data_IF_350260927091
#
_entry.id   IF_350260927091
#
_cell.length_a   1.000
_cell.length_b   1.000
_cell.length_c   1.000
_cell.angle_alpha   90.00
_cell.angle_beta   90.00
_cell.angle_gamma   90.00
#
_symmetry.space_group_name_H-M   'P 1'
#
loop_
_entity.id
_entity.type
_entity.pdbx_description
1 polymer ?
#
# COMPACT_ATOMS: atom_id res chain seq x y z
N UNK A 1 -11.33 -15.23 2.53
CA UNK A 1 -12.11 -15.10 4.43
C UNK A 1 -10.61 -14.51 5.18
N UNK A 2 -9.60 -15.47 5.47
CA UNK A 2 -8.71 -15.59 6.37
C UNK A 2 -7.50 -14.42 6.13
N UNK A 3 -7.19 -13.81 4.80
CA UNK A 3 -6.48 -12.80 4.55
C UNK A 3 -7.79 -11.57 4.11
N UNK A 4 -8.12 -10.73 3.55
CA UNK A 4 -9.01 -9.95 3.40
C UNK A 4 -10.07 -9.20 4.36
N UNK A 5 -10.59 -9.93 5.05
CA UNK A 5 -11.71 -9.58 6.11
C UNK A 5 -10.45 -9.12 6.90
N UNK A 6 -10.26 -9.97 7.83
CA UNK A 6 -8.93 -9.84 8.97
C UNK A 6 -8.20 -8.62 8.63
N UNK A 7 -7.67 -8.20 7.55
CA UNK A 7 -6.58 -7.30 7.22
C UNK A 7 -7.44 -6.18 7.11
N UNK A 8 -8.25 -5.57 6.40
CA UNK A 8 -9.27 -4.64 6.21
C UNK A 8 -9.52 -4.14 7.56
N UNK A 9 -10.41 -4.65 8.15
CA UNK A 9 -10.66 -4.90 9.67
C UNK A 9 -9.87 -4.18 10.98
N UNK A 10 -8.33 -4.93 10.68
CA UNK A 10 -7.25 -3.80 11.22
C UNK A 10 -7.05 -2.85 10.57
N UNK A 11 -7.27 -2.63 9.49
CA UNK A 11 -6.85 -1.12 8.82
C UNK A 11 -8.02 -0.22 9.14
N UNK A 12 -9.12 -0.54 9.39
CA UNK A 12 -10.17 0.63 10.02
C UNK A 12 -10.82 0.44 11.10
N UNK A 13 -9.51 -0.48 12.29
CA UNK A 13 -9.38 -0.22 13.30
C UNK A 13 -8.12 0.80 14.05
N UNK A 14 -6.87 0.81 12.60
CA UNK A 14 -5.70 1.14 13.30
C UNK A 14 -6.12 2.82 12.83
N UNK A 15 -6.54 3.12 11.48
CA UNK A 15 -7.20 4.28 11.07
C UNK A 15 -8.26 5.24 12.10
N UNK A 16 -8.87 4.27 12.67
CA UNK A 16 -10.12 4.53 13.97
C UNK A 16 -9.31 5.50 15.29
N UNK A 17 -8.48 4.36 15.37
CA UNK A 17 -7.13 5.25 16.52
C UNK A 17 -6.29 6.23 16.32
N UNK A 18 -5.66 6.01 15.40
CA UNK A 18 -4.92 7.35 14.40
C UNK A 18 -5.62 8.78 14.63
N UNK A 19 -6.93 8.43 14.30
CA UNK A 19 -8.25 9.77 14.52
C UNK A 19 -8.80 10.14 15.61
N UNK A 20 -8.89 9.06 16.56
CA UNK A 20 -9.11 9.25 17.86
C UNK A 20 -8.04 10.09 18.50
N UNK A 21 -6.98 9.34 18.23
CA UNK A 21 -5.34 10.79 18.89
C UNK A 21 -4.94 11.44 18.42
N UNK A 22 -5.51 11.96 17.45
CA UNK A 22 -5.32 13.15 16.71
C UNK A 22 -6.37 14.05 17.25
N UNK A 23 -7.53 14.02 17.75
CA UNK A 23 -8.27 14.58 18.38
C UNK A 23 -8.40 15.11 19.99
N UNK A 24 -7.33 13.67 20.18
CA UNK A 24 -6.84 14.49 21.81
C UNK A 24 -5.89 15.33 21.94
N UNK A 25 -4.78 15.32 20.91
CA UNK A 25 -3.92 15.46 21.18
C UNK A 25 -2.97 15.97 19.48
N UNK A 26 -2.64 16.66 18.79
CA UNK A 26 -2.38 16.74 17.53
C UNK A 26 -0.81 17.42 17.13
N UNK A 27 0.06 17.22 18.42
CA UNK A 27 1.56 17.35 18.90
C UNK A 27 2.12 15.98 17.56
N UNK A 28 2.46 16.57 16.53
CA UNK A 28 3.42 15.49 15.55
C UNK A 28 3.93 14.31 16.09
N UNK A 29 4.62 14.61 16.83
CA UNK A 29 5.67 13.43 17.46
C UNK A 29 4.84 12.60 17.99
N UNK A 30 4.05 12.97 19.02
CA UNK A 30 3.42 11.98 19.70
C UNK A 30 2.39 11.13 18.98
N UNK A 31 1.49 11.29 17.71
CA UNK A 31 1.45 10.93 16.39
C UNK A 31 1.39 9.61 15.75
N UNK A 32 3.27 10.11 15.60
CA UNK A 32 3.82 8.93 15.06
C UNK A 32 3.17 7.52 15.58
N UNK A 33 3.45 7.46 16.34
CA UNK A 33 3.09 5.18 16.62
C UNK A 33 1.83 5.12 16.11
N UNK A 34 0.87 6.04 16.07
CA UNK A 34 -0.08 5.68 15.06
C UNK A 34 -0.14 6.00 14.15
N UNK A 35 0.22 6.67 13.68
CA UNK A 35 0.42 6.83 12.26
C UNK A 35 1.35 5.35 11.55
N UNK A 36 2.19 5.17 12.41
CA UNK A 36 2.97 3.99 11.87
C UNK A 36 2.40 2.72 12.42
N UNK A 37 1.92 2.40 12.91
CA UNK A 37 0.08 1.35 12.89
C UNK A 37 -0.85 1.42 11.60
N UNK A 38 -1.41 2.45 11.65
CA UNK A 38 -1.81 2.84 10.53
C UNK A 38 -1.54 2.38 8.81
N UNK A 39 -0.35 3.09 9.00
CA UNK A 39 -0.03 2.43 7.86
C UNK A 39 1.15 1.17 7.47
N UNK A 40 1.20 0.74 8.90
CA UNK A 40 1.61 -0.92 8.88
C UNK A 40 0.11 -1.64 8.46
N UNK A 41 -1.29 -1.71 9.08
CA UNK A 41 -2.45 -2.66 8.42
C UNK A 41 -2.58 -2.30 6.95
N UNK A 42 -2.18 -0.71 6.70
CA UNK A 42 -2.56 -0.64 5.09
C UNK A 42 -1.65 -1.43 4.26
N UNK A 43 -0.19 -1.42 4.79
CA UNK A 43 0.74 -2.40 3.90
C UNK A 43 0.49 -3.79 4.11
N UNK A 44 -0.73 -4.20 4.65
CA UNK A 44 -0.90 -5.72 5.14
C UNK A 44 -2.10 -5.96 3.97
N UNK A 45 -2.84 -4.90 3.23
CA UNK A 45 -3.83 -5.36 2.34
C UNK A 45 -3.63 -4.13 1.39
N UNK A 46 -3.04 -3.26 0.62
CA UNK A 46 -2.54 -2.17 -0.33
C UNK A 46 -2.44 -3.51 -1.91
N UNK A 47 -1.70 -4.33 -1.30
CA UNK A 47 -2.07 -5.46 -2.87
C UNK A 47 -3.64 -5.74 -3.30
N UNK A 48 -4.32 -5.73 -2.60
CA UNK A 48 -5.56 -6.03 -3.14
C UNK A 48 -6.40 -5.06 -3.68
N UNK A 49 -5.89 -4.23 -4.84
CA UNK A 49 -6.53 -3.64 -5.73
C UNK A 49 -7.51 -3.95 -7.04
N UNK A 50 -8.92 -4.36 -6.16
CA UNK A 50 -9.71 -4.44 -6.66
C UNK A 50 -10.81 -4.40 -5.52
N UNK A 51 -11.96 -4.32 -6.35
CA UNK A 51 -13.38 -4.47 -5.50
C UNK A 51 -13.64 -3.15 -4.67
N UNK A 52 -14.25 -2.95 -3.25
CA UNK A 52 -14.36 -1.81 -2.51
C UNK A 52 -13.16 -0.56 -2.42
N UNK A 53 -12.30 -1.12 -2.54
CA UNK A 53 -10.91 0.56 -2.25
C UNK A 53 -10.63 0.49 -3.63
N UNK A 54 -11.20 0.51 -4.80
CA UNK A 54 -10.73 0.76 -6.56
C UNK A 54 -12.42 2.23 -6.26
N UNK A 55 -13.04 1.60 -5.65
CA UNK A 55 -14.45 2.49 -6.17
C UNK A 55 -14.19 3.94 -5.50
N UNK A 56 -14.70 4.92 -6.35
CA UNK A 56 -14.15 6.79 -6.03
C UNK A 56 -12.71 6.92 -5.95
N UNK A 57 -12.15 5.98 -6.32
CA UNK A 57 -10.34 5.94 -6.22
C UNK A 57 -9.99 5.80 -4.74
N UNK A 58 -10.61 5.59 -3.65
CA UNK A 58 -10.28 5.17 -2.30
C UNK A 58 -8.77 4.46 -2.16
N UNK A 59 -8.34 4.02 -3.41
CA UNK A 59 -7.28 3.22 -2.61
C UNK A 59 -5.89 4.57 -3.32
N UNK A 60 -5.94 5.65 -4.19
CA UNK A 60 -5.20 6.98 -4.11
C UNK A 60 -5.51 7.61 -3.05
N UNK A 61 -6.78 7.76 -2.16
CA UNK A 61 -7.11 8.44 -1.37
C UNK A 61 -6.70 8.56 -0.22
N UNK A 62 -6.64 6.58 -0.02
CA UNK A 62 -5.99 5.95 1.45
C UNK A 62 -4.00 6.77 1.44
N UNK A 63 -3.47 6.59 -0.43
CA UNK A 63 -2.17 6.46 -0.34
C UNK A 63 -2.02 6.73 -2.02
N UNK A 64 -1.21 8.18 -1.83
CA UNK A 64 -0.87 8.38 -3.14
C UNK A 64 0.54 8.68 -3.25
N UNK A 65 1.32 7.56 -4.04
CA UNK A 65 2.28 7.50 -4.02
C UNK A 65 2.53 6.74 -5.41
N UNK A 66 3.42 6.88 -6.36
CA UNK A 66 4.53 8.16 -6.34
C UNK A 66 4.11 9.53 -6.65
N UNK A 67 4.27 10.37 -5.96
CA UNK A 67 3.93 11.92 -6.36
C UNK A 67 5.04 12.79 -6.94
N UNK A 68 5.62 12.29 -8.02
CA UNK A 68 6.72 12.91 -9.18
C UNK A 68 6.55 14.31 -9.29
N UNK A 69 5.29 15.27 -9.11
CA UNK A 69 5.28 16.69 -9.29
C UNK A 69 4.95 17.11 -8.13
N UNK A 70 4.94 16.56 -6.67
CA UNK A 70 4.71 17.17 -5.37
C UNK A 70 3.20 17.57 -5.53
N UNK A 71 2.92 17.29 -6.00
CA UNK A 71 1.01 17.72 -6.09
C UNK A 71 0.51 18.31 -4.95
N UNK A 72 0.84 16.51 -3.63
CA UNK A 72 0.63 16.58 -2.49
C UNK A 72 1.15 17.79 -1.69
N UNK A 73 1.92 18.20 -1.83
CA UNK A 73 2.82 19.27 -0.94
C UNK A 73 2.05 20.37 -1.42
N UNK A 74 2.06 20.63 -2.61
CA UNK A 74 1.30 22.02 -3.35
C UNK A 74 -0.39 22.22 -2.53
N UNK A 75 -0.76 20.96 -2.69
CA UNK A 75 -2.34 21.32 -2.72
C UNK A 75 -2.47 21.15 -0.83
N UNK A 76 -1.83 20.47 -0.17
CA UNK A 76 -1.74 20.73 1.24
C UNK A 76 -1.12 22.18 2.00
N UNK A 77 -0.26 22.99 1.51
CA UNK A 77 0.46 24.02 1.47
C UNK A 77 -0.99 25.14 1.65
N UNK A 78 -1.79 24.72 -0.10
CA UNK A 78 -3.01 25.37 0.45
C UNK A 78 -4.03 25.04 0.90
N UNK A 79 -4.34 24.40 1.60
CA UNK A 79 -5.13 23.70 2.89
C UNK A 79 -4.26 24.34 4.07
N UNK A 80 -3.40 24.66 4.84
CA UNK A 80 -2.91 25.11 5.72
C UNK A 80 -2.84 26.39 5.80
N UNK A 81 -2.85 27.21 4.45
CA UNK A 81 -3.06 28.85 4.42
C UNK A 81 -4.85 29.35 4.20
N UNK A 82 -5.46 28.47 3.94
CA UNK A 82 -6.59 28.49 3.95
C UNK A 82 -7.68 28.43 5.24
N UNK A 83 -9.06 28.70 5.40
CA UNK A 83 -9.71 28.62 6.75
C UNK A 83 -9.47 27.03 7.69
N UNK A 84 -8.83 27.37 9.02
CA UNK A 84 -9.26 26.12 9.38
C UNK A 84 -10.48 25.37 9.95
N UNK A 85 -11.19 26.54 10.00
CA UNK A 85 -12.27 26.07 10.42
C UNK A 85 -13.22 25.09 8.96
N UNK A 86 -13.55 25.18 8.08
CA UNK A 86 -13.43 25.01 6.89
C UNK A 86 -12.92 23.36 6.92
N UNK A 87 -11.93 23.00 7.48
CA UNK A 87 -11.25 21.69 7.45
C UNK A 87 -11.95 20.56 8.33
N UNK A 88 -12.94 20.18 7.52
CA UNK A 88 -13.34 18.92 8.36
C UNK A 88 -13.36 17.35 7.16
N UNK A 89 -13.92 16.25 8.30
CA UNK A 89 -13.47 15.25 6.55
C UNK A 89 -13.66 15.20 5.99
N UNK A 90 -15.48 15.77 5.80
CA UNK A 90 -16.31 15.69 4.68
C UNK A 90 -15.48 16.75 3.60
N UNK A 91 -15.25 17.92 4.16
CA UNK A 91 -14.23 18.82 3.46
C UNK A 91 -12.92 17.99 2.79
N UNK A 92 -12.15 17.34 3.53
CA UNK A 92 -11.11 16.59 2.77
C UNK A 92 -11.88 15.65 1.90
N UNK A 93 -12.80 15.12 1.61
CA UNK A 93 -13.06 14.15 1.14
C UNK A 93 -13.10 14.26 -0.08
N UNK A 94 -13.68 15.64 -0.48
CA UNK A 94 -13.42 16.69 -1.56
C UNK A 94 -12.04 17.12 -1.75
N UNK A 95 -11.33 17.30 -1.28
CA UNK A 95 -9.90 17.38 -1.93
C UNK A 95 -9.25 16.37 -3.04
N UNK A 96 -8.03 17.18 -3.40
CA UNK A 96 -7.17 16.02 -4.27
C UNK A 96 -6.62 14.40 -3.41
N UNK A 97 -6.85 13.84 -3.69
CA UNK A 97 -6.15 12.56 -3.54
C UNK A 97 -5.20 12.53 -2.83
N UNK A 98 -4.24 13.41 -3.74
CA UNK A 98 -2.31 13.89 -3.77
C UNK A 98 -2.60 14.51 -2.19
N UNK A 99 -3.25 15.45 -1.67
CA UNK A 99 -3.02 15.54 -0.26
C UNK A 99 -3.39 15.09 1.25
N UNK A 100 -4.71 13.92 1.06
CA UNK A 100 -5.49 12.92 1.87
C UNK A 100 -4.26 12.08 2.07
N UNK A 101 -5.06 11.03 3.11
CA UNK A 101 -5.03 9.87 3.75
C UNK A 101 -2.98 9.75 4.11
N UNK A 102 -2.67 8.33 4.31
CA UNK A 102 -0.90 8.38 4.61
C UNK A 102 -0.30 9.00 4.06
N UNK A 103 -0.10 9.20 2.92
CA UNK A 103 1.28 10.38 2.09
C UNK A 103 0.91 11.85 2.43
N UNK A 104 -0.69 12.12 2.92
CA UNK A 104 -0.53 13.44 3.48
C UNK A 104 -0.37 13.70 4.69
N UNK A 105 -0.94 12.50 5.52
CA UNK A 105 -0.39 12.84 7.35
C UNK A 105 1.15 12.39 6.97
N UNK A 106 1.68 11.91 6.39
CA UNK A 106 3.11 11.63 6.27
C UNK A 106 4.24 12.90 6.09
N UNK A 107 3.69 14.04 5.51
CA UNK A 107 4.27 14.96 5.28
C UNK A 107 3.58 16.22 6.49
N UNK A 108 2.73 15.79 6.94
CA UNK A 108 2.28 17.34 8.42
C UNK A 108 3.44 16.17 9.52
N UNK A 109 3.29 14.93 9.95
CA UNK A 109 4.18 14.39 10.79
C UNK A 109 5.19 14.54 10.66
N UNK A 110 5.91 13.96 9.98
CA UNK A 110 7.18 14.32 9.60
C UNK A 110 8.02 15.34 8.35
N UNK A 111 7.57 16.28 8.76
CA UNK A 111 8.14 17.74 7.50
C UNK A 111 9.52 18.08 7.12
N UNK A 112 9.51 18.21 6.16
CA UNK A 112 11.28 17.93 6.24
C UNK A 112 11.51 19.33 6.84
N UNK A 113 10.38 20.68 6.24
CA UNK A 113 10.57 21.95 6.34
C UNK A 113 10.05 22.58 7.06
N UNK A 114 10.07 23.41 7.78
CA UNK A 114 9.23 23.91 8.64
C UNK A 114 7.53 24.48 7.87
N UNK A 115 6.17 23.98 8.35
CA UNK A 115 4.97 24.34 7.97
C UNK A 115 4.89 25.53 8.06
N UNK A 116 4.00 25.97 6.64
CA UNK A 116 3.69 27.74 7.18
C UNK A 116 2.49 28.24 7.94
N UNK A 117 2.12 27.26 8.49
CA UNK A 117 0.87 27.22 9.43
C UNK A 117 0.67 26.08 10.40
N UNK A 118 0.09 26.36 11.63
CA UNK A 118 -0.69 25.38 12.78
C UNK A 118 -1.24 24.32 12.01
N UNK A 119 -0.55 23.10 11.64
CA UNK A 119 -1.22 21.68 10.75
C UNK A 119 -2.44 21.46 12.17
N UNK A 120 -2.32 21.42 13.02
CA UNK A 120 -3.26 20.40 13.69
C UNK A 120 -4.25 20.33 13.02
N UNK A 121 -5.32 21.46 12.41
CA UNK A 121 -6.73 21.49 12.40
C UNK A 121 -6.61 20.37 10.42
N UNK A 122 -5.42 20.22 10.08
CA UNK A 122 -5.63 19.50 8.45
C UNK A 122 -5.03 17.78 9.13
N UNK A 123 -3.95 17.93 10.15
CA UNK A 123 -3.96 17.03 10.67
C UNK A 123 -5.54 15.80 10.81
N UNK A 124 -6.06 16.54 12.20
CA UNK A 124 -7.55 16.25 12.76
C UNK A 124 -8.37 15.79 11.42
N UNK A 125 -8.56 16.28 10.17
CA UNK A 125 -9.58 16.09 9.30
C UNK A 125 -8.81 15.11 8.28
N UNK A 126 -7.58 15.11 7.96
CA UNK A 126 -6.93 13.97 7.30
C UNK A 126 -6.99 12.73 8.33
N UNK A 127 -6.87 12.29 9.08
CA UNK A 127 -7.01 11.39 9.99
C UNK A 127 -8.50 10.91 10.00
N UNK A 128 -9.20 11.97 10.14
CA UNK A 128 -10.37 11.69 10.06
C UNK A 128 -11.24 11.06 8.89
N UNK A 129 -10.91 11.48 7.98
CA UNK A 129 -11.05 11.20 6.68
C UNK A 129 -10.90 9.69 6.28
N UNK A 130 -9.50 9.57 6.09
CA UNK A 130 -8.71 8.23 6.10
C UNK A 130 -9.33 6.96 6.85
N UNK A 131 -9.89 7.82 8.21
CA UNK A 131 -10.81 6.25 8.87
C UNK A 131 -11.73 6.52 8.55
N UNK A 132 -12.64 6.98 8.02
CA UNK A 132 -14.29 7.31 7.18
C UNK A 132 -14.15 6.45 5.99
N UNK A 133 -12.70 6.52 5.50
CA UNK A 133 -12.68 5.71 3.83
C UNK A 133 -12.34 4.26 4.49
N UNK A 134 -11.15 3.87 5.33
CA UNK A 134 -10.93 2.88 6.20
C UNK A 134 -12.28 2.15 6.25
N UNK A 135 -13.00 2.51 6.96
CA UNK A 135 -14.30 1.97 7.53
C UNK A 135 -15.13 1.15 6.24
N UNK A 136 -15.10 2.69 5.38
CA UNK A 136 -16.40 2.27 3.97
C UNK A 136 -16.10 1.03 3.56
N UNK A 137 -14.47 0.67 3.09
CA UNK A 137 -14.08 -0.27 2.52
C UNK A 137 -14.37 -1.70 3.48
N UNK A 138 -14.25 -1.44 4.66
CA UNK A 138 -14.41 -2.75 5.05
C UNK A 138 -15.83 -2.82 5.56
N UNK A 139 -16.75 -1.93 5.54
CA UNK A 139 -18.21 -2.24 5.47
C UNK A 139 -18.79 -3.02 4.05
N UNK A 140 -18.19 -2.35 3.10
CA UNK A 140 -17.95 -3.09 1.83
C UNK A 140 -17.61 -4.26 1.21
N UNK A 141 -16.81 -5.26 2.14
CA UNK A 141 -16.09 -6.17 2.14
C UNK A 141 -16.96 -6.93 2.86
N UNK A 142 -17.68 -6.45 4.13
CA UNK A 142 -18.64 -7.15 4.83
C UNK A 142 -19.76 -7.23 4.41
N UNK A 143 -20.34 -6.04 3.79
CA UNK A 143 -21.63 -5.75 3.10
C UNK A 143 -21.88 -6.39 2.26
N UNK A 144 -20.89 -7.60 1.42
CA UNK A 144 -21.37 -8.48 0.24
C UNK A 144 -20.42 -8.56 -0.77
N UNK A 145 -19.37 -8.06 -0.87
CA UNK A 145 -18.64 -8.14 -1.85
C UNK A 145 -17.47 -9.09 -1.71
N UNK A 146 -17.24 -9.31 -0.30
CA UNK A 146 -16.49 -11.03 0.19
C UNK A 146 -17.63 -12.24 -0.51
N UNK A 147 -18.67 -12.06 -0.31
CA UNK A 147 -19.71 -13.01 -0.72
C UNK A 147 -19.98 -13.35 -2.38
N UNK A 148 -19.45 -11.92 -2.96
CA UNK A 148 -19.73 -12.13 -4.23
C UNK A 148 -18.08 -13.18 -5.06
N UNK A 149 -16.99 -12.62 -4.20
CA UNK A 149 -16.25 -13.71 -4.80
C UNK A 149 -16.12 -15.12 -4.36
N UNK A 150 -17.01 -15.29 -2.99
CA UNK A 150 -17.20 -17.10 -2.89
C UNK A 150 -18.39 -17.51 -3.64
N UNK A 151 -19.28 -16.74 -3.94
CA UNK A 151 -20.40 -17.21 -4.86
C UNK A 151 -20.27 -16.99 -6.05
N UNK A 152 -18.72 -17.10 -6.69
CA UNK A 152 -18.13 -17.10 -8.65
C UNK A 152 -18.51 -18.33 -8.75
N UNK A 153 -19.23 -18.17 -10.06
CA UNK A 153 -19.55 -18.94 -11.01
C UNK A 153 -21.51 -19.49 -10.34
N UNK A 154 -21.76 -19.21 -9.51
CA UNK A 154 -23.16 -19.43 -8.95
C UNK A 154 -24.37 -18.74 -9.66
N UNK A 155 -25.35 -19.77 -9.92
CA UNK A 155 -26.25 -18.02 -10.29
C UNK A 155 -26.90 -17.18 -9.55
N UNK A 156 -26.68 -16.12 -10.39
CA UNK A 156 -26.77 -14.54 -9.98
C UNK A 156 -25.60 -14.02 -9.75
N UNK A 157 -24.79 -14.76 -9.88
CA UNK A 157 -23.04 -13.69 -9.94
C UNK A 157 -23.04 -13.23 -10.85
N UNK A 158 -23.12 -11.46 -11.11
CA UNK A 158 -22.82 -11.13 -12.17
C UNK A 158 -21.60 -10.68 -12.21
N UNK A 159 -20.40 -10.87 -11.25
CA UNK A 159 -19.29 -10.18 -11.50
C UNK A 159 -18.40 -10.91 -11.66
N UNK A 160 -18.60 -12.43 -11.10
CA UNK A 160 -17.36 -13.41 -11.45
C UNK A 160 -18.31 -14.30 -11.80
N UNK A 161 -18.31 -14.98 -13.65
CA UNK A 161 -19.10 -15.53 -13.87
C UNK A 161 -18.58 -17.26 -13.76
N UNK A 162 -17.09 -17.36 -13.65
CA UNK A 162 -16.75 -18.49 -12.91
C UNK A 162 -15.81 -18.59 -11.67
N UNK A 163 -15.46 -19.85 -11.57
CA UNK A 163 -14.70 -19.53 -10.31
C UNK A 163 -13.27 -19.78 -10.65
N UNK A 164 -12.70 -19.75 -11.77
CA UNK A 164 -11.68 -19.49 -12.37
C UNK A 164 -11.39 -17.72 -12.54
N UNK A 165 -12.49 -16.91 -12.73
CA UNK A 165 -12.39 -15.95 -13.18
C UNK A 165 -12.23 -14.61 -11.37
N UNK A 166 -12.81 -15.42 -10.79
CA UNK A 166 -12.53 -14.92 -9.13
C UNK A 166 -10.89 -15.03 -8.73
N UNK A 167 -10.24 -16.76 -8.92
CA UNK A 167 -9.03 -16.61 -9.07
C UNK A 167 -8.07 -16.17 -9.68
N UNK A 168 -8.36 -15.93 -10.79
CA UNK A 168 -7.76 -14.89 -11.56
C UNK A 168 -7.46 -13.58 -11.06
N UNK A 169 -8.96 -13.14 -10.27
CA UNK A 169 -8.37 -11.52 -9.77
C UNK A 169 -7.52 -11.83 -8.82
N UNK A 170 -7.40 -12.59 -7.56
CA UNK A 170 -6.58 -12.74 -7.32
C UNK A 170 -5.09 -13.02 -7.23
N UNK A 171 -4.91 -13.74 -7.69
CA UNK A 171 -3.86 -14.11 -8.41
C UNK A 171 -2.78 -13.05 -9.39
N UNK A 172 -3.91 -11.83 -9.91
CA UNK A 172 -3.22 -10.98 -10.36
C UNK A 172 -3.04 -9.87 -9.51
N UNK A 173 -3.55 -10.03 -8.13
CA UNK A 173 -3.06 -9.08 -7.31
C UNK A 173 -1.86 -9.48 -6.47
N UNK A 174 -1.42 -10.80 -6.91
CA UNK A 174 0.19 -11.22 -6.26
C UNK A 174 0.72 -11.16 -7.28
N UNK A 175 0.84 -11.12 -8.56
CA UNK A 175 1.67 -10.94 -9.72
C UNK A 175 2.14 -8.84 -9.40
N UNK A 176 0.52 -8.33 -9.88
CA UNK A 176 1.04 -7.08 -9.82
C UNK A 176 2.02 -6.17 -8.30
N UNK A 177 1.54 -7.30 -7.32
CA UNK A 177 2.07 -6.30 -6.06
C UNK A 177 3.52 -6.85 -6.13
N UNK A 178 4.23 -7.89 -6.64
CA UNK A 178 5.44 -8.12 -7.03
C UNK A 178 6.13 -7.55 -7.69
N UNK A 179 5.43 -6.92 -8.87
CA UNK A 179 5.75 -6.24 -9.99
C UNK A 179 5.72 -4.67 -9.42
N UNK A 180 4.89 -3.79 -8.27
CA UNK A 180 5.01 -3.07 -7.78
C UNK A 180 6.17 -2.85 -6.65
N UNK A 181 6.54 -3.87 -5.87
CA UNK A 181 7.78 -4.06 -5.25
C UNK A 181 9.08 -3.87 -6.51
N UNK A 182 9.33 -4.61 -7.01
CA UNK A 182 10.31 -4.24 -8.41
C UNK A 182 10.17 -3.28 -8.43
N UNK A 183 9.37 -2.69 -8.94
CA UNK A 183 9.58 -1.29 -10.68
C UNK A 183 9.97 0.00 -9.47
N UNK A 184 8.57 0.24 -8.63
CA UNK A 184 7.99 1.06 -8.22
C UNK A 184 8.96 1.40 -6.52
N UNK A 185 9.17 0.20 -5.75
CA UNK A 185 9.88 0.35 -4.54
C UNK A 185 10.87 0.45 -4.26
N UNK A 186 11.78 -0.79 -5.38
CA UNK A 186 13.03 -0.92 -5.41
C UNK A 186 13.31 -0.13 -6.44
N UNK A 187 12.61 -0.25 -7.84
CA UNK A 187 13.30 0.47 -9.00
C UNK A 187 13.10 2.17 -8.94
N UNK A 188 12.73 2.42 -8.63
CA UNK A 188 12.51 3.89 -8.67
C UNK A 188 13.84 4.67 -7.58
N UNK A 189 14.21 4.16 -6.30
CA UNK A 189 15.48 4.93 -5.78
C UNK A 189 16.64 4.36 -6.17
N UNK A 190 16.84 3.02 -6.87
CA UNK A 190 17.90 3.02 -7.62
C UNK A 190 18.08 3.69 -8.97
N UNK A 191 17.34 3.93 -9.59
CA UNK A 191 17.49 4.83 -10.59
C UNK A 191 18.22 4.17 -11.75
N UNK A 192 18.86 5.05 -12.44
CA UNK A 192 20.16 4.04 -13.26
C UNK A 192 21.18 3.86 -12.62
N UNK A 193 22.27 3.37 -13.34
CA UNK A 193 23.94 2.77 -12.25
C UNK A 193 24.80 4.09 -12.49
N UNK A 194 24.59 5.61 -13.00
CA UNK A 194 25.27 6.44 -13.01
C UNK A 194 23.91 7.63 -12.34
N UNK A 195 23.43 7.29 -11.99
CA UNK A 195 21.71 8.56 -11.09
C UNK A 195 20.93 7.50 -10.54
N UNK A 196 21.18 6.99 -9.38
CA UNK A 196 20.20 6.76 -8.14
C UNK A 196 19.36 7.77 -7.84
N UNK A 197 18.85 6.94 -7.27
CA UNK A 197 17.47 8.75 -6.63
C UNK A 197 16.79 8.06 -5.38
N UNK A 198 18.11 8.06 -4.61
CA UNK A 198 17.50 7.25 -2.77
C UNK A 198 15.97 8.19 -2.20
N UNK A 199 16.36 9.08 -2.67
CA UNK A 199 15.01 10.11 -2.41
C UNK A 199 13.70 10.08 -2.97
N UNK A 200 13.25 9.55 -3.71
CA UNK A 200 12.49 8.75 -4.79
C UNK A 200 12.15 7.23 -3.84
N UNK A 201 12.65 7.39 -2.94
CA UNK A 201 11.98 5.89 -1.85
C UNK A 201 10.88 5.91 -1.20
N UNK A 202 9.60 4.90 -1.10
CA UNK A 202 8.79 5.47 -0.28
C UNK A 202 8.56 5.69 1.09
N UNK A 203 8.19 6.49 1.44
CA UNK A 203 7.79 7.10 3.07
C UNK A 203 8.72 6.92 3.25
N UNK A 204 9.94 7.84 3.15
CA UNK A 204 11.30 8.33 3.01
C UNK A 204 11.28 9.22 4.88
N UNK A 205 10.11 9.85 4.54
CA UNK A 205 10.54 10.84 5.49
C UNK A 205 9.98 10.54 6.83
N UNK A 206 9.47 9.56 7.06
CA UNK A 206 9.00 7.98 7.88
C UNK A 206 9.83 7.28 8.44
N UNK A 207 10.59 7.03 7.59
CA UNK A 207 11.81 5.80 7.78
C UNK A 207 11.35 4.55 7.32
N UNK A 208 9.99 4.52 6.51
CA UNK A 208 9.50 3.26 6.02
C UNK A 208 9.77 2.71 4.95
N UNK A 209 10.47 3.10 4.58
CA UNK A 209 11.00 2.34 2.92
C UNK A 209 11.09 0.84 3.05
N UNK A 210 12.17 0.79 3.74
CA UNK A 210 12.55 -0.90 3.93
C UNK A 210 11.39 -1.95 4.78
N UNK A 211 10.87 -1.30 5.70
CA UNK A 211 9.84 -1.56 6.32
C UNK A 211 8.21 -1.94 5.67
N UNK A 212 8.09 -1.09 4.29
CA UNK A 212 7.28 -1.38 3.88
C UNK A 212 6.95 -2.60 2.71
N UNK A 213 8.84 -2.52 2.13
CA UNK A 213 8.97 -3.40 1.60
C UNK A 213 8.61 -4.95 2.01
N UNK A 214 9.37 -5.21 3.33
CA UNK A 214 8.78 -6.39 4.63
C UNK A 214 7.65 -6.69 4.50
N UNK A 215 6.49 -5.74 5.00
CA UNK A 215 5.56 -6.23 5.25
C UNK A 215 4.65 -6.49 4.24
N UNK A 216 5.26 -5.97 2.88
CA UNK A 216 4.46 -6.68 1.68
C UNK A 216 4.82 -7.88 1.27
N UNK A 217 5.87 -8.54 1.21
CA UNK A 217 6.32 -9.72 1.19
C UNK A 217 5.88 -10.53 2.26
N UNK A 218 5.67 -9.56 3.47
CA UNK A 218 4.95 -10.88 4.45
C UNK A 218 3.36 -11.56 4.31
N UNK A 219 2.93 -10.23 3.93
CA UNK A 219 1.54 -10.18 3.48
C UNK A 219 1.38 -11.07 2.06
N UNK A 220 2.08 -10.86 0.77
CA UNK A 220 1.67 -11.48 -0.02
C UNK A 220 1.99 -13.18 0.57
N UNK A 221 2.52 -13.84 0.84
CA UNK A 221 3.22 -14.99 1.46
C UNK A 221 2.06 -15.52 2.26
N UNK A 222 1.26 -15.09 3.25
CA UNK A 222 -0.08 -15.06 3.66
C UNK A 222 -0.66 -15.36 2.85
N UNK A 223 -1.16 -14.40 1.77
CA UNK A 223 -2.00 -14.56 1.02
C UNK A 223 -2.20 -15.64 0.13
N UNK A 224 -0.62 -15.77 -0.57
CA UNK A 224 -0.81 -17.27 -1.19
C UNK A 224 -0.43 -18.57 -0.27
N UNK A 225 -0.12 -18.63 0.65
CA UNK A 225 -0.11 -19.91 1.31
C UNK A 225 -2.04 -20.05 1.86
N UNK A 226 -2.75 -19.17 1.94
CA UNK A 226 -4.35 -18.97 1.69
C UNK A 226 -5.19 -19.28 0.86
N UNK A 227 -4.51 -19.14 -0.34
CA UNK A 227 -4.80 -19.28 -1.99
C UNK A 227 -4.48 -20.74 -2.11
N UNK A 228 -3.34 -21.09 -2.06
CA UNK A 228 -2.97 -22.66 -2.26
C UNK A 228 -2.11 -22.57 -1.27
N UNK A 229 -2.20 -23.97 -0.27
CA UNK A 229 -1.00 -24.53 0.45
C UNK A 229 -0.29 -25.64 -0.41
N UNK A 230 -0.16 -25.56 -1.97
CA UNK A 230 0.28 -26.69 -2.46
C UNK A 230 1.45 -26.01 -3.46
N UNK A 231 1.99 -25.06 -2.88
CA UNK A 231 2.96 -24.11 -3.50
C UNK A 231 4.52 -23.97 -2.89
N UNK A 232 5.34 -25.13 -2.57
CA UNK A 232 6.55 -25.30 -1.76
C UNK A 232 7.52 -24.15 -2.55
N UNK A 233 7.63 -24.48 -3.78
CA UNK A 233 8.56 -23.38 -4.36
C UNK A 233 8.21 -21.52 -4.51
N UNK A 234 7.16 -21.58 -4.41
CA UNK A 234 6.52 -20.26 -4.37
C UNK A 234 7.07 -19.87 -2.83
N UNK A 235 6.34 -20.45 -2.15
CA UNK A 235 6.78 -20.39 -0.46
C UNK A 235 8.51 -20.26 -0.05
N UNK A 236 9.28 -20.94 -0.74
CA UNK A 236 10.37 -20.66 -0.59
C UNK A 236 11.36 -19.43 -1.17
N UNK A 237 10.56 -19.26 -2.06
CA UNK A 237 11.37 -17.80 -3.12
C UNK A 237 10.75 -16.92 -2.35
N UNK A 238 9.63 -16.63 -1.32
CA UNK A 238 9.13 -15.44 -0.86
C UNK A 238 9.71 -15.44 0.83
N UNK A 239 10.34 -16.69 1.41
CA UNK A 239 11.29 -16.87 2.44
C UNK A 239 12.59 -16.36 2.41
N UNK A 240 13.44 -16.61 1.06
CA UNK A 240 14.25 -16.08 0.40
C UNK A 240 14.15 -14.31 0.81
N UNK A 241 13.36 -13.72 -0.30
CA UNK A 241 13.12 -12.38 -0.53
C UNK A 241 13.12 -11.81 1.02
N UNK A 242 11.82 -12.41 1.67
CA UNK A 242 12.42 -11.85 3.16
C UNK A 242 13.69 -12.10 3.84
N UNK A 243 14.14 -12.69 3.99
CA UNK A 243 15.21 -12.82 4.30
C UNK A 243 16.73 -11.89 3.91
N UNK A 244 16.47 -11.73 2.92
CA UNK A 244 17.17 -10.76 2.13
C UNK A 244 16.86 -9.10 2.36
N UNK A 245 15.48 -8.72 2.23
CA UNK A 245 14.65 -7.65 2.93
C UNK A 245 15.46 -7.43 4.72
N UNK A 246 15.86 -8.21 5.35
CA UNK A 246 15.51 -8.67 6.53
C UNK A 246 17.47 -8.11 6.98
N UNK A 247 17.80 -8.66 6.30
CA UNK A 247 19.34 -8.32 6.12
C UNK A 247 19.46 -7.39 5.70
N UNK A 248 18.80 -6.09 4.68
CA UNK A 248 18.70 -5.30 4.75
C UNK A 248 18.69 -4.28 5.27
N UNK A 249 20.08 -3.70 6.53
CA UNK A 249 20.39 -2.57 6.84
C UNK A 249 19.82 -0.91 6.22
N UNK A 250 19.15 -0.40 6.27
CA UNK A 250 18.79 0.48 5.36
C UNK A 250 17.07 1.27 4.70
N UNK A 251 16.83 1.79 6.53
CA UNK A 251 15.38 2.01 6.42
C UNK A 251 14.66 3.01 5.23
N UNK A 252 15.77 3.71 4.66
CA UNK A 252 15.39 4.41 3.79
C UNK A 252 15.93 4.44 2.32
N UNK A 253 16.58 3.29 2.25
CA UNK A 253 17.05 2.85 0.82
C UNK A 253 18.03 3.90 0.51
N UNK A 254 19.03 4.67 1.60
CA UNK A 254 20.14 5.86 1.06
C UNK A 254 21.34 4.92 0.66
N UNK A 255 21.48 3.70 0.93
CA UNK A 255 22.65 3.06 0.37
C UNK A 255 22.74 2.91 -1.15
N UNK A 256 21.39 3.31 -1.86
CA UNK A 256 21.55 3.00 -3.31
C UNK A 256 22.45 3.83 -4.08
N UNK A 257 23.03 4.75 -3.46
CA UNK A 257 23.84 6.00 -3.65
C UNK A 257 25.42 5.60 -3.41
N UNK A 258 25.61 4.08 -2.99
CA UNK A 258 27.20 3.57 -3.09
C UNK A 258 27.20 2.22 -3.64
N UNK A 259 27.76 1.81 -4.47
CA UNK A 259 28.56 0.67 -4.82
C UNK A 259 27.78 -0.46 -4.12
N UNK A 260 28.11 -0.65 -2.67
CA UNK A 260 27.75 -1.75 -1.68
C UNK A 260 26.66 -1.75 -1.44
N UNK A 261 26.07 -0.71 -0.97
CA UNK A 261 24.44 -0.65 -0.56
C UNK A 261 23.32 -0.86 -2.06
N UNK A 262 23.75 -0.20 -3.25
CA UNK A 262 23.17 -0.39 -4.58
C UNK A 262 22.94 -1.97 -4.79
N UNK A 263 24.56 -2.73 -4.49
CA UNK A 263 24.69 -3.86 -5.14
C UNK A 263 23.07 -4.94 -3.71
N UNK A 264 22.86 -4.96 -2.79
CA UNK A 264 22.52 -4.98 -1.77
C UNK A 264 20.93 -5.10 -1.88
N UNK A 265 20.47 -4.02 -2.51
CA UNK A 265 19.47 -3.45 -3.24
C UNK A 265 18.88 -3.92 -4.49
N UNK A 266 20.06 -4.50 -5.55
CA UNK A 266 19.95 -4.91 -6.75
C UNK A 266 19.59 -6.70 -6.54
N UNK A 267 20.16 -7.18 -5.48
CA UNK A 267 20.12 -8.17 -5.21
C UNK A 267 18.48 -8.91 -4.61
N UNK A 268 17.69 -7.59 -3.97
CA UNK A 268 16.86 -7.93 -3.16
C UNK A 268 15.90 -7.95 -4.30
N UNK A 269 15.82 -7.32 -5.21
CA UNK A 269 15.47 -6.71 -6.66
C UNK A 269 15.06 -7.91 -7.25
N UNK A 270 16.41 -8.78 -7.93
CA UNK A 270 16.55 -10.05 -8.57
C UNK A 270 15.71 -10.82 -8.05
N UNK A 271 16.40 -11.23 -6.71
CA UNK A 271 14.98 -12.07 -5.68
C UNK A 271 13.55 -12.17 -5.88
N UNK A 272 12.70 -10.99 -5.87
CA UNK A 272 11.69 -10.55 -5.61
C UNK A 272 11.19 -10.80 -7.75
N UNK A 273 12.18 -10.50 -8.31
CA UNK A 273 11.93 -10.92 -9.91
C UNK A 273 11.74 -12.52 -10.16
N UNK A 274 12.70 -13.42 -9.15
CA UNK A 274 12.70 -14.82 -9.46
C UNK A 274 11.59 -15.56 -8.63
N UNK A 275 10.76 -14.72 -7.46
CA UNK A 275 9.99 -14.80 -6.91
C UNK A 275 8.77 -14.62 -7.94
N UNK A 276 8.35 -13.20 -8.49
CA UNK A 276 7.17 -13.50 -9.44
C UNK A 276 6.97 -14.58 -10.45
N UNK A 277 8.32 -14.88 -11.18
CA UNK A 277 8.65 -15.60 -12.17
C UNK A 277 8.47 -16.82 -11.83
N UNK A 278 8.58 -17.56 -10.17
CA UNK A 278 8.33 -18.78 -10.01
C UNK A 278 6.62 -18.61 -9.36
N UNK A 279 6.29 -17.72 -8.92
CA UNK A 279 4.90 -17.85 -8.34
C UNK A 279 3.88 -17.87 -10.11
N UNK A 280 4.38 -17.41 -11.09
CA UNK A 280 3.82 -17.79 -12.60
C UNK A 280 3.70 -18.96 -12.76
N UNK A 281 4.83 -19.36 -12.61
CA UNK A 281 5.18 -21.26 -13.09
C UNK A 281 4.52 -21.97 -11.85
N UNK A 282 4.28 -21.91 -10.61
CA UNK A 282 3.79 -22.58 -10.00
C UNK A 282 2.49 -22.41 -9.55
N UNK A 283 2.00 -21.28 -8.92
CA UNK A 283 0.74 -20.89 -8.66
C UNK A 283 -0.04 -20.57 -9.45
N UNK A 284 0.03 -20.32 -10.78
CA UNK A 284 -0.82 -20.16 -11.96
C UNK A 284 -1.80 -21.53 -12.48
N UNK A 285 -0.71 -21.89 -12.35
CA UNK A 285 -1.39 -23.39 -12.75
C UNK A 285 -2.17 -24.16 -11.87
N UNK A 286 -1.34 -23.64 -10.68
CA UNK A 286 -2.44 -24.80 -9.20
C UNK A 286 -3.61 -24.32 -9.07
N UNK A 287 -3.91 -22.68 -9.36
CA UNK A 287 -5.20 -22.29 -9.25
C UNK A 287 -6.28 -22.50 -10.33
N UNK A 288 -5.44 -23.16 -11.59
CA UNK A 288 -5.75 -23.47 -13.16
C UNK A 288 -6.50 -21.53 -13.43
N UNK A 289 -5.30 -20.64 -13.32
CA UNK A 289 -5.65 -19.52 -14.03
C UNK A 289 -4.01 -19.03 -15.16
N UNK A 290 -4.27 -18.56 -16.38
CA UNK A 290 -3.53 -18.14 -17.08
C UNK A 290 -2.47 -16.81 -16.72
N UNK A 291 -1.77 -16.65 -17.31
CA UNK A 291 -0.88 -15.33 -17.47
C UNK A 291 -2.24 -14.43 -18.48
N UNK A 292 -3.61 -13.82 -17.71
CA UNK A 292 -4.33 -12.91 -18.39
C UNK A 292 -3.28 -11.69 -18.74
N UNK A 293 -3.92 -11.14 -20.20
CA UNK A 293 -2.82 -9.73 -20.67
C UNK A 293 -3.48 -9.06 -19.29
N UNK A 294 -2.82 -7.81 -18.69
CA UNK A 294 -2.73 -6.89 -17.74
C UNK A 294 -2.98 -5.53 -18.39
N UNK A 295 -3.98 -5.23 -17.88
CA UNK A 295 -4.79 -3.74 -18.39
C UNK A 295 -3.45 -2.71 -18.58
N UNK A 296 -2.31 -3.03 -17.76
CA UNK A 296 -0.77 -2.58 -18.24
C UNK A 296 0.02 -2.60 -19.41
N UNK A 297 -0.52 -3.48 -20.56
CA UNK A 297 0.14 -3.52 -21.43
C UNK A 297 -0.59 -3.33 -22.98
N UNK A 298 -2.07 -2.22 -22.52
CA UNK A 298 -3.05 -1.75 -23.31
C UNK A 298 -2.37 -0.08 -23.84
N UNK A 299 -1.73 -0.14 -24.77
CA UNK A 299 -1.63 1.05 -25.69
C UNK A 299 -1.63 2.43 -25.21
#
# INVERSE_FOLDING_TARGET
QQHILPGYAAFAVATADLAQAAQQDCDAVALRPAFQAAFDAWIGVQHLRFGPVEVDGRGLAIQFWPDPKGAGAKAQRGLLLGDAAALTPDHMAEQSVAARGLSGLERLLYPADPLPADPCALIRATAADLAQTAQTVNDAWLGGYAETLLTAGESGNTTYLTRPEARQALFTQVITALEFLQDQRLGRPLGTFDAPHPERAEARASGRSLVNIRLSLHSLRAMVATLSPDVPKTIAAFDHAIALADALDDPVLAGVATAQGRLRVEILQQAITALRDTALAELGPELDVGIGFNAADGD
#
